data_IF_362071578114
#
_entry.id   IF_362071578114
#
_cell.length_a   1.000
_cell.length_b   1.000
_cell.length_c   1.000
_cell.angle_alpha   90.00
_cell.angle_beta   90.00
_cell.angle_gamma   90.00
#
_symmetry.space_group_name_H-M   'P 1'
#
loop_
_entity.id
_entity.type
_entity.pdbx_description
1 polymer ?
#
# COMPACT_ATOMS: atom_id res chain seq x y z
N UNK A 1 -24.65 -21.83 -15.54
CA UNK A 1 -25.11 -21.04 -14.62
C UNK A 1 -23.75 -21.64 -13.56
N UNK A 2 -22.84 -21.48 -12.85
CA UNK A 2 -22.25 -21.91 -11.42
C UNK A 2 -22.63 -21.84 -10.48
N UNK A 3 -22.44 -22.85 -9.31
CA UNK A 3 -22.86 -22.90 -8.07
C UNK A 3 -21.75 -22.27 -6.98
N UNK A 4 -22.14 -21.86 -5.97
CA UNK A 4 -21.10 -21.67 -4.94
C UNK A 4 -20.04 -21.94 -4.81
N UNK A 5 -20.46 -23.67 -4.61
CA UNK A 5 -19.50 -25.04 -4.34
C UNK A 5 -18.59 -24.86 -4.91
N UNK A 6 -19.02 -24.62 -6.44
CA UNK A 6 -18.09 -24.53 -7.35
C UNK A 6 -17.09 -23.48 -7.86
N UNK A 7 -17.59 -22.19 -7.37
CA UNK A 7 -16.83 -21.27 -7.31
C UNK A 7 -15.75 -21.35 -6.44
N UNK A 8 -15.67 -21.93 -5.08
CA UNK A 8 -15.12 -22.03 -3.95
C UNK A 8 -13.86 -22.97 -4.44
N UNK A 9 -14.14 -24.24 -5.38
CA UNK A 9 -12.68 -24.46 -5.99
C UNK A 9 -11.25 -23.75 -6.66
N UNK A 10 -12.05 -22.57 -7.28
CA UNK A 10 -10.82 -21.50 -7.88
C UNK A 10 -10.61 -20.51 -6.81
N UNK A 11 -9.78 -20.93 -6.14
CA UNK A 11 -9.14 -20.01 -4.83
C UNK A 11 -7.93 -19.78 -4.53
N UNK A 12 -6.85 -20.13 -5.69
CA UNK A 12 -5.92 -19.55 -5.91
C UNK A 12 -5.17 -19.25 -6.83
N UNK A 13 -3.72 -19.15 -6.99
CA UNK A 13 -3.03 -18.21 -8.29
C UNK A 13 -3.20 -19.27 -9.80
N UNK A 14 -3.65 -20.54 -9.81
CA UNK A 14 -3.35 -21.42 -10.62
C UNK A 14 -4.90 -21.39 -11.13
N UNK A 15 -5.61 -21.02 -10.66
CA UNK A 15 -7.33 -20.78 -10.80
C UNK A 15 -7.62 -20.04 -9.94
N UNK A 16 -8.40 -18.70 -10.23
CA UNK A 16 -8.60 -17.47 -9.60
C UNK A 16 -10.29 -17.45 -10.07
N UNK A 17 -10.89 -17.57 -9.49
CA UNK A 17 -12.74 -17.06 -10.17
C UNK A 17 -13.05 -16.17 -8.68
N UNK A 18 -13.81 -15.22 -8.98
CA UNK A 18 -14.70 -14.38 -8.02
C UNK A 18 -15.72 -14.06 -8.54
N UNK A 19 -16.88 -13.75 -7.84
CA UNK A 19 -18.50 -13.35 -7.90
C UNK A 19 -18.69 -12.01 -7.81
N UNK A 20 -19.31 -10.85 -8.48
CA UNK A 20 -19.59 -9.87 -8.65
C UNK A 20 -20.70 -9.44 -9.26
N UNK A 21 -21.49 -9.21 -9.04
CA UNK A 21 -23.27 -8.59 -9.33
C UNK A 21 -23.84 -9.94 -9.53
N UNK A 22 -23.88 -11.14 -8.56
CA UNK A 22 -24.19 -12.13 -9.15
C UNK A 22 -23.69 -12.96 -10.26
N UNK A 23 -22.39 -12.45 -10.83
CA UNK A 23 -21.65 -13.20 -12.01
C UNK A 23 -20.22 -13.44 -11.75
N UNK A 24 -20.41 -14.66 -12.52
CA UNK A 24 -18.63 -15.22 -12.04
C UNK A 24 -17.95 -15.01 -13.19
N UNK A 25 -16.55 -14.96 -12.76
CA UNK A 25 -15.31 -14.45 -13.71
C UNK A 25 -14.28 -14.97 -13.07
N UNK A 26 -13.96 -15.74 -14.46
CA UNK A 26 -12.20 -16.33 -14.63
C UNK A 26 -11.31 -15.47 -14.55
N UNK A 27 -10.35 -14.71 -13.25
CA UNK A 27 -9.27 -13.64 -13.43
C UNK A 27 -8.09 -14.19 -13.07
N UNK A 28 -7.77 -15.51 -13.60
CA UNK A 28 -6.63 -16.35 -13.34
C UNK A 28 -5.36 -15.62 -14.20
N UNK A 29 -6.09 -15.20 -15.83
CA UNK A 29 -4.97 -14.63 -17.01
C UNK A 29 -4.72 -13.15 -16.21
N UNK A 30 -5.66 -12.36 -15.99
CA UNK A 30 -5.35 -11.95 -15.30
C UNK A 30 -4.71 -10.87 -13.93
N UNK A 31 -4.26 -11.88 -13.14
CA UNK A 31 -4.14 -11.68 -11.86
C UNK A 31 -2.23 -10.71 -11.74
N UNK A 32 -1.51 -11.35 -12.83
CA UNK A 32 -0.14 -10.25 -13.28
C UNK A 32 -0.48 -8.84 -13.42
N UNK A 33 -1.50 -8.79 -14.73
CA UNK A 33 -1.97 -7.24 -14.94
C UNK A 33 -2.41 -6.79 -14.09
N UNK A 34 -3.22 -7.06 -12.88
CA UNK A 34 -4.03 -6.23 -12.16
C UNK A 34 -2.63 -4.98 -11.30
N UNK A 35 -3.19 -3.72 -11.67
CA UNK A 35 -2.61 -2.42 -10.99
C UNK A 35 -2.41 -2.09 -9.60
N UNK A 36 -3.56 -3.26 -8.64
CA UNK A 36 -3.48 -3.37 -7.78
C UNK A 36 -2.42 -4.48 -6.50
N UNK A 37 -1.96 -5.24 -7.67
CA UNK A 37 -1.11 -6.54 -7.90
C UNK A 37 -1.93 -7.77 -7.54
N UNK A 38 -1.12 -9.00 -7.60
CA UNK A 38 -1.67 -10.70 -7.88
C UNK A 38 -2.82 -10.67 -6.02
N UNK A 39 -2.39 -10.18 -4.90
CA UNK A 39 -2.42 -10.65 -3.76
C UNK A 39 -4.11 -10.28 -3.87
N UNK A 40 -4.46 -8.48 -4.48
CA UNK A 40 -5.60 -8.17 -4.31
C UNK A 40 -6.86 -8.69 -4.72
N UNK A 41 -6.28 -9.46 -5.78
CA UNK A 41 -7.51 -10.56 -6.68
C UNK A 41 -7.89 -11.89 -5.23
N UNK A 42 -6.45 -12.32 -5.08
CA UNK A 42 -6.49 -13.71 -4.40
C UNK A 42 -7.03 -13.63 -3.42
N UNK A 43 -7.43 -12.49 -2.62
CA UNK A 43 -7.69 -12.41 -0.97
C UNK A 43 -9.55 -12.56 -1.16
N UNK A 44 -10.22 -12.30 -2.52
CA UNK A 44 -11.18 -12.77 -2.84
C UNK A 44 -11.67 -14.08 -3.42
N UNK A 45 -10.46 -14.89 -4.05
CA UNK A 45 -10.42 -15.63 -4.91
C UNK A 45 -11.55 -16.96 -4.04
N UNK A 46 -12.36 -17.42 -5.00
CA UNK A 46 -13.54 -18.12 -4.67
C UNK A 46 -14.69 -17.54 -4.31
N UNK A 47 -14.71 -16.25 -3.97
CA UNK A 47 -15.73 -15.94 -2.81
C UNK A 47 -16.77 -14.65 -4.09
N UNK A 48 -17.92 -14.19 -3.18
CA UNK A 48 -18.58 -13.15 -3.99
C UNK A 48 -17.62 -11.47 -2.98
N UNK A 49 -17.46 -10.75 -3.59
CA UNK A 49 -16.49 -9.77 -3.14
C UNK A 49 -17.31 -8.78 -3.91
N UNK A 50 -18.61 -8.43 -4.43
CA UNK A 50 -19.11 -7.23 -5.18
C UNK A 50 -19.12 -6.20 -4.16
N UNK A 51 -19.57 -6.18 -3.28
CA UNK A 51 -19.03 -4.84 -2.49
C UNK A 51 -17.47 -4.49 -2.24
N UNK A 52 -16.36 -5.53 -2.32
CA UNK A 52 -15.40 -4.72 -2.45
C UNK A 52 -14.54 -4.33 -3.57
N UNK A 53 -15.38 -5.26 -4.69
CA UNK A 53 -14.93 -4.77 -6.47
C UNK A 53 -15.24 -3.62 -6.23
N UNK A 54 -16.82 -2.92 -5.96
CA UNK A 54 -17.30 -1.44 -5.87
C UNK A 54 -16.85 -0.93 -5.00
N UNK A 55 -15.86 -0.66 -4.25
CA UNK A 55 -15.51 0.10 -3.23
C UNK A 55 -14.22 0.35 -3.78
N UNK A 56 -13.40 -0.08 -4.79
CA UNK A 56 -12.06 0.13 -5.22
C UNK A 56 -11.98 0.61 -5.99
N UNK A 57 -13.04 -0.39 -7.52
CA UNK A 57 -12.56 0.01 -8.96
C UNK A 57 -13.64 0.78 -9.51
N UNK A 58 -12.43 1.79 -10.92
CA UNK A 58 -13.29 2.59 -11.59
C UNK A 58 -14.24 2.29 -12.40
N UNK A 59 -15.31 2.73 -13.30
CA UNK A 59 -16.51 2.41 -14.39
C UNK A 59 -15.66 1.72 -15.48
N UNK A 60 -13.97 2.07 -15.55
CA UNK A 60 -13.46 1.53 -16.57
C UNK A 60 -13.12 0.22 -15.89
N UNK A 61 -12.45 0.12 -14.60
CA UNK A 61 -12.46 -1.56 -14.65
C UNK A 61 -13.81 -2.43 -14.37
N UNK A 62 -14.69 -1.78 -14.23
CA UNK A 62 -15.81 -2.15 -14.32
C UNK A 62 -16.22 -2.91 -15.59
N UNK A 63 -15.62 -2.03 -16.45
CA UNK A 63 -16.18 -2.57 -18.01
C UNK A 63 -14.74 -3.76 -18.50
N UNK A 64 -13.73 -3.34 -18.29
CA UNK A 64 -12.59 -4.34 -18.12
C UNK A 64 -13.03 -5.70 -17.79
N UNK A 65 -13.68 -5.78 -16.67
CA UNK A 65 -14.31 -7.11 -15.92
C UNK A 65 -15.00 -7.77 -16.72
N UNK A 66 -15.51 -7.41 -17.70
CA UNK A 66 -16.66 -7.96 -18.83
C UNK A 66 -15.93 -8.83 -19.51
N UNK A 67 -14.65 -8.69 -19.74
CA UNK A 67 -13.94 -9.50 -20.80
C UNK A 67 -13.19 -10.80 -20.01
N UNK A 68 -13.66 -11.25 -18.65
CA UNK A 68 -13.29 -12.26 -17.65
C UNK A 68 -14.64 -13.27 -17.97
N UNK A 69 -15.92 -12.51 -17.99
CA UNK A 69 -17.21 -13.43 -17.55
C UNK A 69 -16.73 -14.72 -17.97
N UNK A 70 -17.41 -15.30 -17.43
CA UNK A 70 -17.40 -17.10 -18.07
C UNK A 70 -19.48 -17.28 -17.55
N UNK A 71 -20.08 -16.65 -16.56
CA UNK A 71 -21.17 -17.06 -16.46
C UNK A 71 -22.28 -16.63 -15.45
N UNK A 72 -23.08 -16.89 -15.07
CA UNK A 72 -24.12 -16.49 -13.86
C UNK A 72 -23.98 -17.19 -12.91
N UNK A 73 -24.19 -17.01 -11.29
CA UNK A 73 -24.30 -17.47 -10.35
C UNK A 73 -25.49 -17.85 -10.59
N UNK A 74 -25.89 -19.04 -9.97
CA UNK A 74 -26.95 -20.15 -9.58
C UNK A 74 -27.73 -19.92 -8.52
N UNK A 75 -28.82 -18.76 -8.63
CA UNK A 75 -29.20 -18.34 -7.14
C UNK A 75 -30.78 -19.24 -6.81
N UNK A 76 -31.16 -20.55 -7.07
CA UNK A 76 -31.85 -21.33 -7.48
C UNK A 76 -31.39 -22.30 -6.39
N UNK A 77 -30.64 -22.83 -6.24
CA UNK A 77 -29.48 -23.84 -5.47
C UNK A 77 -29.19 -23.61 -4.09
N UNK A 78 -30.03 -23.58 -3.08
CA UNK A 78 -29.64 -23.77 -1.86
C UNK A 78 -29.18 -22.19 -0.96
N UNK A 79 -30.07 -21.69 -0.39
CA UNK A 79 -29.89 -20.73 0.58
C UNK A 79 -28.83 -21.62 1.86
N UNK A 80 -27.52 -21.51 2.16
CA UNK A 80 -26.50 -22.29 3.15
C UNK A 80 -25.42 -20.68 3.72
N UNK A 81 -26.29 -20.14 4.62
CA UNK A 81 -24.89 -20.04 5.35
C UNK A 81 -24.54 -18.95 5.30
N UNK A 82 -24.89 -17.71 5.96
CA UNK A 82 -24.41 -16.75 6.82
C UNK A 82 -23.74 -17.41 8.16
N UNK A 83 -22.83 -17.50 8.07
CA UNK A 83 -22.29 -18.12 9.68
C UNK A 83 -21.14 -16.91 9.52
N UNK A 84 -21.24 -15.55 9.64
CA UNK A 84 -20.47 -14.69 10.55
C UNK A 84 -20.60 -15.06 11.99
N UNK A 85 -20.17 -16.55 12.44
CA UNK A 85 -19.62 -16.44 13.85
C UNK A 85 -18.63 -15.79 14.16
N UNK A 86 -18.83 -14.78 15.02
CA UNK A 86 -18.27 -14.20 15.68
C UNK A 86 -17.23 -15.01 16.73
N UNK A 87 -16.26 -15.74 16.15
CA UNK A 87 -15.26 -16.40 17.22
C UNK A 87 -14.64 -15.60 18.05
N UNK A 88 -14.99 -14.97 19.23
CA UNK A 88 -14.37 -14.71 20.07
C UNK A 88 -13.91 -15.83 20.98
N UNK A 89 -12.75 -16.72 20.43
CA UNK A 89 -11.83 -17.33 21.17
C UNK A 89 -10.85 -16.47 21.43
N UNK A 90 -10.74 -16.47 23.34
CA UNK A 90 -9.50 -16.08 23.54
C UNK A 90 -8.49 -16.73 23.34
N UNK A 91 -7.93 -16.98 22.46
CA UNK A 91 -6.01 -17.21 22.30
C UNK A 91 -5.60 -15.99 21.95
N UNK A 92 -5.08 -15.36 23.65
CA UNK A 92 -3.94 -14.67 23.44
C UNK A 92 -2.92 -14.65 22.48
N UNK A 93 -2.72 -14.18 20.89
CA UNK A 93 -1.72 -14.52 20.39
C UNK A 93 -1.63 -12.71 19.82
N UNK A 94 -0.23 -13.35 19.51
CA UNK A 94 0.84 -11.89 19.47
C UNK A 94 0.27 -10.73 18.00
N UNK A 95 -0.33 -11.26 17.20
CA UNK A 95 -0.58 -10.56 16.22
C UNK A 95 -2.21 -10.35 15.87
N UNK A 96 -2.51 -9.47 15.05
CA UNK A 96 -3.82 -8.73 14.69
C UNK A 96 -4.14 -9.27 13.60
N UNK A 97 -3.43 -8.96 12.45
CA UNK A 97 -3.42 -9.22 10.91
C UNK A 97 -3.13 -10.56 10.53
N UNK A 98 -4.10 -11.81 10.97
CA UNK A 98 -3.67 -13.03 10.75
C UNK A 98 -4.38 -13.38 9.52
N UNK A 99 -5.22 -13.27 9.69
CA UNK A 99 -6.10 -13.23 8.23
C UNK A 99 -6.76 -12.45 7.18
N UNK A 100 -5.65 -12.64 5.96
CA UNK A 100 -6.04 -10.93 5.27
C UNK A 100 -7.57 -11.23 5.09
N UNK A 101 -8.50 -12.16 4.82
CA UNK A 101 -10.10 -11.58 4.77
C UNK A 101 -10.64 -11.33 5.98
N UNK A 102 -9.92 -11.50 7.18
CA UNK A 102 -11.01 -10.74 7.88
C UNK A 102 -10.93 -9.43 8.23
N UNK A 103 -11.74 -8.70 8.54
CA UNK A 103 -12.26 -7.96 9.35
C UNK A 103 -12.33 -6.81 10.37
N UNK A 104 -11.02 -6.58 11.17
CA UNK A 104 -10.41 -6.14 12.81
C UNK A 104 -11.19 -4.62 12.86
N UNK A 105 -11.72 -5.09 14.05
CA UNK A 105 -11.71 -3.20 14.40
C UNK A 105 -11.01 -2.46 15.62
N UNK A 106 -10.54 -0.92 14.74
CA UNK A 106 -9.46 -0.34 15.69
C UNK A 106 -10.46 0.79 16.11
N UNK A 107 -9.79 1.28 17.36
CA UNK A 107 -10.28 2.84 17.85
C UNK A 107 -9.25 3.66 17.57
N UNK A 108 -9.50 5.21 16.90
CA UNK A 108 -8.98 6.06 17.14
C UNK A 108 -9.03 6.78 18.29
N UNK A 109 -7.48 6.60 18.67
CA UNK A 109 -6.94 7.11 20.40
C UNK A 109 -6.73 8.23 20.40
N UNK A 110 -5.43 8.96 19.01
CA UNK A 110 -5.11 10.02 18.91
C UNK A 110 -5.04 10.59 17.58
N UNK A 111 -5.27 12.19 17.15
CA UNK A 111 -5.43 12.52 16.15
C UNK A 111 -4.41 13.99 16.17
N UNK A 112 -2.99 13.94 15.72
CA UNK A 112 -2.28 15.01 15.55
C UNK A 112 -1.73 15.66 14.63
N UNK A 113 -2.62 16.89 14.09
CA UNK A 113 -2.05 18.13 13.12
C UNK A 113 -0.36 18.12 12.96
N UNK A 114 0.25 18.04 11.45
CA UNK A 114 2.14 17.97 11.75
C UNK A 114 1.80 19.09 10.31
N UNK A 115 1.46 19.66 9.93
CA UNK A 115 0.89 20.44 9.26
C UNK A 115 -0.64 20.74 8.17
N UNK A 116 -0.91 21.69 7.81
CA UNK A 116 -1.74 22.49 7.24
C UNK A 116 -3.46 21.42 6.62
N UNK A 117 -2.41 19.94 5.94
CA UNK A 117 -3.26 19.13 5.12
C UNK A 117 -2.28 17.45 5.89
N UNK A 118 -1.57 17.45 7.01
CA UNK A 118 -0.74 16.07 7.35
C UNK A 118 -1.23 15.68 8.79
N UNK A 119 -1.95 14.78 9.00
CA UNK A 119 -2.12 14.34 10.52
C UNK A 119 -1.63 12.87 10.27
N UNK A 120 -1.22 12.91 12.28
CA UNK A 120 -1.09 11.69 12.48
C UNK A 120 -1.67 11.07 12.93
N UNK A 121 -2.35 9.81 13.01
CA UNK A 121 -3.59 9.17 13.52
C UNK A 121 -3.12 7.70 14.14
N UNK A 122 -3.37 7.41 15.28
CA UNK A 122 -3.15 6.30 16.33
C UNK A 122 -4.20 6.01 16.59
N UNK A 123 -4.59 4.70 16.17
CA UNK A 123 -5.49 3.32 16.56
C UNK A 123 -5.31 2.53 17.58
N UNK A 124 -5.33 2.02 17.99
CA UNK A 124 -5.86 1.06 19.00
C UNK A 124 -6.17 -0.60 18.77
N UNK A 125 -4.55 -1.63 18.76
CA UNK A 125 -5.23 -2.48 18.41
C UNK A 125 -6.22 -3.49 19.49
N UNK A 126 -6.83 -4.42 19.06
CA UNK A 126 -8.11 -5.02 19.93
C UNK A 126 -7.51 -5.37 21.84
N UNK A 127 -6.16 -5.86 21.66
CA UNK A 127 -5.53 -6.34 22.77
C UNK A 127 -3.96 -5.57 22.98
N UNK A 128 -3.67 -5.13 24.08
CA UNK A 128 -2.69 -4.23 24.48
C UNK A 128 -1.09 -4.34 24.45
N UNK A 129 -1.05 -5.84 24.22
CA UNK A 129 -0.06 -7.02 23.80
C UNK A 129 0.56 -7.21 22.42
N UNK A 130 -0.30 -7.20 21.88
CA UNK A 130 -0.37 -7.06 20.31
C UNK A 130 0.03 -6.74 19.51
N UNK A 131 1.46 -7.40 18.58
CA UNK A 131 1.50 -6.20 17.40
C UNK A 131 0.49 -6.29 16.02
N UNK A 132 0.79 -5.09 15.35
CA UNK A 132 -0.12 -5.25 14.05
C UNK A 132 -0.13 -6.32 13.17
N UNK A 133 1.01 -7.09 13.06
CA UNK A 133 1.65 -8.40 12.70
C UNK A 133 1.49 -7.86 10.70
N UNK A 134 1.90 -6.97 10.63
CA UNK A 134 1.89 -6.59 9.13
C UNK A 134 3.33 -6.78 8.40
N UNK A 135 3.74 -7.96 7.42
CA UNK A 135 5.24 -7.49 7.25
C UNK A 135 5.44 -6.87 6.56
N UNK A 136 7.11 -6.53 6.60
CA UNK A 136 7.84 -5.42 5.92
C UNK A 136 7.27 -5.47 3.98
N UNK A 137 6.86 -4.50 3.58
CA UNK A 137 6.76 -3.83 2.39
C UNK A 137 5.22 -4.34 2.06
N UNK A 138 4.32 -4.75 3.11
CA UNK A 138 2.92 -5.39 2.71
C UNK A 138 2.20 -3.95 2.87
N UNK A 139 1.01 -3.79 3.01
CA UNK A 139 0.00 -2.68 2.77
C UNK A 139 -1.43 -3.28 4.12
N UNK A 140 -2.31 -2.40 4.68
CA UNK A 140 -3.70 -2.86 5.33
C UNK A 140 -4.39 -1.89 4.55
N UNK A 141 -6.06 -2.31 4.56
CA UNK A 141 -7.21 -1.45 3.97
C UNK A 141 -7.41 -1.00 4.94
N UNK A 142 -7.64 0.56 5.17
CA UNK A 142 -8.52 0.94 5.78
C UNK A 142 -10.33 1.00 5.13
N UNK A 143 -11.34 0.29 5.46
CA UNK A 143 -12.36 0.03 5.60
C UNK A 143 -13.37 1.00 6.20
N UNK A 144 -14.14 1.92 5.62
CA UNK A 144 -15.51 2.48 6.52
C UNK A 144 -16.75 2.38 5.24
N UNK A 145 -17.95 2.70 5.62
CA UNK A 145 -19.03 3.05 4.89
C UNK A 145 -19.29 4.43 4.96
N UNK A 146 -19.04 5.09 3.71
CA UNK A 146 -19.02 6.62 3.77
C UNK A 146 -19.96 6.91 3.15
N UNK A 147 -21.25 7.61 3.49
CA UNK A 147 -22.38 8.10 2.17
C UNK A 147 -23.23 6.55 1.46
N UNK A 148 -23.11 6.10 2.83
CA UNK A 148 -23.97 4.55 2.52
C UNK A 148 -23.16 3.92 1.58
N UNK A 149 -22.07 3.96 1.19
CA UNK A 149 -20.49 2.97 0.03
C UNK A 149 -19.66 2.51 1.05
N UNK A 150 -19.34 1.42 0.76
CA UNK A 150 -18.30 0.95 1.19
C UNK A 150 -17.37 1.89 0.47
N UNK A 151 -16.11 1.98 1.45
CA UNK A 151 -14.69 2.90 1.03
C UNK A 151 -13.27 1.88 1.36
N UNK A 152 -12.92 1.61 0.68
CA UNK A 152 -11.73 1.04 1.10
C UNK A 152 -10.46 1.63 0.62
N UNK A 153 -9.72 2.05 1.08
CA UNK A 153 -8.33 2.90 1.05
C UNK A 153 -7.19 1.82 1.34
N UNK A 154 -5.75 1.55 0.63
CA UNK A 154 -4.49 1.09 1.25
C UNK A 154 -3.95 2.10 1.78
N UNK A 155 -3.08 1.44 3.28
CA UNK A 155 -2.04 2.57 3.98
C UNK A 155 -1.18 1.64 4.24
N UNK A 156 -0.01 2.04 4.28
CA UNK A 156 0.96 1.14 5.29
C UNK A 156 1.41 2.46 5.94
N UNK A 157 0.92 1.92 7.63
CA UNK A 157 1.40 2.49 9.11
C UNK A 157 2.93 2.73 8.63
N UNK A 158 3.14 3.35 9.63
CA UNK A 158 4.78 3.99 9.75
C UNK A 158 5.13 3.93 11.32
N UNK A 159 4.23 3.36 11.79
CA UNK A 159 4.63 2.71 13.50
C UNK A 159 5.21 1.70 13.02
N UNK A 160 6.81 0.58 14.00
CA UNK A 160 7.30 0.15 13.94
C UNK A 160 6.33 -1.13 14.23
N UNK A 161 6.91 -2.05 13.32
CA UNK A 161 6.43 -3.60 12.86
C UNK A 161 6.48 -4.35 14.64
N UNK A 162 7.32 -3.50 15.44
CA UNK A 162 7.18 -4.39 16.91
C UNK A 162 6.15 -3.53 18.08
N UNK A 163 6.03 -2.24 17.58
CA UNK A 163 5.11 -1.44 18.27
C UNK A 163 3.61 -2.85 18.58
N UNK A 164 3.42 -2.31 20.18
CA UNK A 164 2.41 -3.19 20.83
C UNK A 164 1.12 -2.10 20.82
N UNK A 165 0.16 -2.84 20.93
CA UNK A 165 -1.38 -2.49 21.05
C UNK A 165 -1.60 -0.84 20.28
N UNK A 166 -1.10 -0.42 19.00
CA UNK A 166 -1.51 0.27 18.04
C UNK A 166 -0.54 0.21 17.26
N UNK A 167 -0.97 1.14 16.16
CA UNK A 167 -0.27 1.75 14.92
C UNK A 167 -0.43 2.98 14.56
N UNK A 168 0.28 3.28 13.65
CA UNK A 168 0.34 4.70 13.37
C UNK A 168 0.24 5.18 11.66
N UNK A 169 -1.23 5.81 11.40
CA UNK A 169 -1.36 6.26 9.56
C UNK A 169 -0.63 8.03 9.84
N UNK A 170 0.17 8.27 8.61
CA UNK A 170 0.63 9.48 8.26
C UNK A 170 -0.18 9.57 7.14
N UNK A 171 -1.30 10.47 7.54
CA UNK A 171 -2.06 10.91 6.14
C UNK A 171 -2.25 12.29 5.51
N UNK A 172 -2.25 12.54 4.28
CA UNK A 172 -2.04 13.59 3.72
C UNK A 172 -3.84 13.57 3.55
N UNK A 173 -3.99 14.66 4.03
CA UNK A 173 -5.66 15.30 3.88
C UNK A 173 -6.29 15.80 2.40
N UNK A 174 -6.29 15.53 1.66
CA UNK A 174 -7.20 16.06 -0.06
C UNK A 174 -8.20 16.60 0.44
N UNK A 175 -8.25 17.87 1.22
CA UNK A 175 -9.27 18.81 1.37
C UNK A 175 -10.73 19.26 0.00
N UNK A 176 -11.45 18.91 0.15
CA UNK A 176 -12.62 19.69 -1.15
C UNK A 176 -12.12 21.45 -1.61
N UNK A 177 -12.41 21.74 -2.67
CA UNK A 177 -12.34 23.05 -3.32
C UNK A 177 -10.69 23.09 -3.28
N UNK A 178 -9.81 22.59 -3.23
CA UNK A 178 -8.06 23.19 -3.08
C UNK A 178 -7.51 22.80 -4.26
N UNK A 179 -7.94 21.56 -5.53
CA UNK A 179 -7.38 20.87 -6.18
C UNK A 179 -8.40 21.13 -7.70
N UNK A 180 -8.08 22.18 -8.90
CA UNK A 180 -8.96 22.06 -9.52
C UNK A 180 -9.54 20.78 -10.41
N UNK A 181 -8.21 20.04 -10.51
CA UNK A 181 -9.18 18.38 -11.43
C UNK A 181 -9.89 17.90 -10.54
N UNK A 182 -9.66 17.78 -9.34
CA UNK A 182 -9.89 16.87 -8.29
C UNK A 182 -11.15 17.75 -6.90
N UNK A 183 -11.99 18.90 -7.15
CA UNK A 183 -12.97 19.74 -6.93
C UNK A 183 -13.20 19.40 -5.54
N UNK A 184 -13.83 17.78 -5.26
CA UNK A 184 -14.30 17.22 -4.19
C UNK A 184 -13.25 16.52 -3.08
N UNK A 185 -12.06 16.86 -3.74
CA UNK A 185 -10.95 16.42 -2.46
C UNK A 185 -11.16 14.90 -2.57
N UNK A 186 -10.16 14.47 -1.36
CA UNK A 186 -10.49 12.58 -1.13
C UNK A 186 -11.13 12.13 -0.23
N UNK A 187 -11.61 11.45 -0.72
CA UNK A 187 -12.70 11.00 0.32
C UNK A 187 -12.64 9.75 1.47
N UNK A 188 -11.67 8.67 1.32
CA UNK A 188 -11.02 8.34 2.92
C UNK A 188 -10.26 9.19 3.03
N UNK A 189 -9.46 10.26 2.73
CA UNK A 189 -8.71 10.98 3.73
C UNK A 189 -9.71 11.85 4.53
N UNK A 190 -10.64 12.84 3.72
CA UNK A 190 -11.53 14.02 4.48
C UNK A 190 -12.47 12.72 5.69
N UNK A 191 -12.99 11.53 5.28
CA UNK A 191 -13.30 11.08 6.47
C UNK A 191 -12.53 10.69 7.81
N UNK A 192 -11.55 10.20 7.42
CA UNK A 192 -10.78 10.24 8.49
C UNK A 192 -10.62 11.80 9.46
N UNK A 193 -9.92 12.23 8.59
CA UNK A 193 -9.97 14.14 9.18
C UNK A 193 -10.93 14.41 9.98
N UNK A 194 -12.58 14.04 9.64
CA UNK A 194 -13.49 14.34 10.56
C UNK A 194 -14.21 13.47 11.30
N UNK A 195 -13.60 12.06 11.94
CA UNK A 195 -13.49 10.94 12.60
C UNK A 195 -13.10 12.06 14.33
N UNK A 196 -13.76 11.18 15.17
CA UNK A 196 -13.52 12.24 16.48
C UNK A 196 -12.98 11.10 16.98
N UNK A 197 -11.70 11.06 18.55
CA UNK A 197 -11.35 10.42 19.42
C UNK A 197 -12.23 9.68 19.79
N UNK A 198 -12.14 8.12 19.80
CA UNK A 198 -12.98 7.10 20.06
C UNK A 198 -13.85 6.66 18.88
N UNK A 199 -13.79 7.50 17.99
CA UNK A 199 -14.75 6.49 16.49
C UNK A 199 -13.23 5.52 16.22
N UNK A 200 -14.74 3.91 15.71
CA UNK A 200 -13.91 3.14 15.14
C UNK A 200 -13.63 3.06 13.88
N UNK A 201 -13.22 2.35 13.16
CA UNK A 201 -12.95 1.99 11.91
C UNK A 201 -12.53 0.59 11.44
N UNK A 202 -12.44 -0.11 10.30
CA UNK A 202 -12.05 -1.46 10.34
C UNK A 202 -10.93 -1.96 9.48
N UNK A 203 -9.58 -2.38 9.52
CA UNK A 203 -8.40 -2.72 8.66
C UNK A 203 -8.60 -4.09 8.36
N UNK A 204 -8.77 -4.35 7.41
CA UNK A 204 -8.05 -5.54 6.36
C UNK A 204 -6.96 -5.91 5.85
N UNK A 205 -6.17 -6.83 6.17
CA UNK A 205 -4.60 -7.61 5.79
C UNK A 205 -3.83 -8.63 6.50
N UNK A 206 -3.30 -9.00 6.22
CA UNK A 206 -1.75 -7.89 5.30
C UNK A 206 -1.96 -8.28 3.70
N UNK A 207 -1.86 -6.81 3.05
CA UNK A 207 -2.13 -7.18 1.56
C UNK A 207 -0.60 -6.58 0.83
N UNK A 208 -0.48 -7.49 -0.31
CA UNK A 208 0.52 -6.73 -1.13
C UNK A 208 1.35 -7.81 -1.15
N UNK A 209 2.23 -7.65 -2.50
CA UNK A 209 2.97 -8.72 -3.27
C UNK A 209 4.67 -8.21 -2.91
N UNK A 210 5.29 -7.22 -2.38
CA UNK A 210 6.12 -7.07 -2.05
C UNK A 210 6.12 -7.39 -0.54
N UNK A 211 7.46 -8.43 -0.01
CA UNK A 211 7.76 -8.54 1.69
C UNK A 211 9.54 -8.61 1.82
N UNK A 212 10.04 -7.48 2.37
CA UNK A 212 11.35 -7.33 2.69
C UNK A 212 11.44 -8.10 4.12
N UNK A 213 12.23 -9.76 3.60
CA UNK A 213 12.55 -10.57 5.06
C UNK A 213 13.55 -10.20 5.22
N UNK A 214 14.65 -9.37 5.09
CA UNK A 214 15.99 -8.61 6.08
C UNK A 214 17.21 -8.92 5.11
N UNK A 215 18.34 -8.58 5.64
CA UNK A 215 19.45 -8.52 4.94
C UNK A 215 19.61 -8.43 3.70
N UNK A 216 18.70 -7.36 2.57
CA UNK A 216 18.37 -7.40 1.29
C UNK A 216 17.81 -8.29 0.31
N UNK A 217 17.08 -9.38 1.50
CA UNK A 217 16.04 -10.50 0.97
C UNK A 217 14.41 -9.81 0.89
N UNK A 218 14.08 -10.19 -0.46
CA UNK A 218 12.39 -10.06 -0.80
C UNK A 218 11.81 -11.34 -0.95
N UNK A 219 10.63 -11.33 -0.84
CA UNK A 219 9.46 -12.16 -1.81
C UNK A 219 8.85 -11.46 -2.71
N UNK A 220 8.90 -11.75 -3.46
CA UNK A 220 7.87 -10.53 -4.50
C UNK A 220 7.08 -11.85 -5.55
N UNK A 221 5.48 -11.62 -5.20
CA UNK A 221 4.91 -12.84 -5.58
C UNK A 221 5.01 -14.08 -5.48
N UNK A 222 5.71 -14.53 -4.18
CA UNK A 222 6.29 -15.56 -3.77
C UNK A 222 7.71 -16.02 -3.87
N UNK A 223 7.91 -15.21 -5.23
CA UNK A 223 9.94 -15.44 -5.56
C UNK A 223 11.03 -14.50 -4.76
N UNK A 224 11.98 -15.42 -4.73
CA UNK A 224 12.85 -14.57 -4.25
C UNK A 224 14.14 -13.77 -5.01
N UNK A 225 13.98 -12.46 -4.64
CA UNK A 225 14.86 -11.49 -4.90
C UNK A 225 15.95 -11.20 -3.63
N UNK A 226 17.10 -10.42 -3.92
CA UNK A 226 18.10 -9.95 -3.39
C UNK A 226 18.67 -9.02 -4.02
N UNK A 227 19.04 -7.68 -3.10
CA UNK A 227 19.59 -6.60 -3.33
C UNK A 227 20.88 -6.31 -2.32
N UNK A 228 21.51 -5.78 -2.63
CA UNK A 228 23.15 -5.09 -1.96
C UNK A 228 22.65 -3.88 -1.23
N UNK A 229 21.99 -2.92 -2.90
CA UNK A 229 21.75 -1.47 -2.80
C UNK A 229 20.09 -0.99 -3.54
N UNK A 230 18.97 -0.48 -3.06
CA UNK A 230 18.05 0.09 -3.25
C UNK A 230 17.92 1.24 -3.73
N UNK A 231 17.18 1.82 -5.01
CA UNK A 231 16.76 2.61 -5.69
C UNK A 231 15.50 2.92 -4.92
N UNK A 232 15.25 4.08 -4.23
CA UNK A 232 13.66 3.84 -3.44
C UNK A 232 13.18 5.12 -4.29
N UNK A 233 11.97 5.22 -4.76
CA UNK A 233 11.52 6.65 -5.49
C UNK A 233 9.83 6.65 -5.16
N UNK A 234 9.59 7.99 -4.33
CA UNK A 234 8.84 8.41 -3.69
C UNK A 234 7.70 9.24 -4.33
N UNK A 235 6.52 9.58 -4.16
CA UNK A 235 5.86 10.71 -5.00
C UNK A 235 4.70 10.90 -3.52
N UNK A 236 4.82 11.99 -2.86
CA UNK A 236 3.56 12.62 -1.86
C UNK A 236 4.12 11.31 -1.02
N UNK A 237 2.60 10.79 -0.50
CA UNK A 237 2.02 9.51 0.16
C UNK A 237 2.84 8.06 0.20
N UNK A 238 3.49 8.12 -1.03
CA UNK A 238 3.50 6.83 -2.14
C UNK A 238 5.25 6.82 -0.97
N UNK A 239 5.86 7.60 0.28
CA UNK A 239 6.56 7.49 0.79
C UNK A 239 6.71 6.58 2.07
N UNK A 240 5.62 6.16 2.30
CA UNK A 240 4.88 5.19 3.55
C UNK A 240 5.65 3.92 2.99
N UNK A 241 5.18 3.27 2.17
CA UNK A 241 6.29 1.77 1.75
C UNK A 241 7.61 1.69 2.07
N UNK A 242 8.25 3.18 0.96
CA UNK A 242 9.40 3.32 1.29
C UNK A 242 9.91 3.32 3.08
N UNK A 243 9.14 4.47 3.73
CA UNK A 243 9.83 4.66 5.04
C UNK A 243 9.60 3.28 5.88
N UNK A 244 8.83 2.64 5.98
CA UNK A 244 8.55 1.46 6.49
C UNK A 244 9.80 0.04 6.44
N UNK A 245 10.21 -0.23 4.68
CA UNK A 245 11.55 -0.45 4.31
C UNK A 245 12.72 0.11 5.23
N UNK A 246 12.74 0.82 5.11
CA UNK A 246 13.76 2.00 5.52
C UNK A 246 13.89 1.82 6.67
N UNK A 247 13.06 2.11 7.49
CA UNK A 247 12.81 1.78 8.89
C UNK A 247 13.48 0.59 9.40
N UNK A 248 12.78 -0.36 8.96
CA UNK A 248 13.36 -2.13 8.91
C UNK A 248 14.80 -2.51 8.87
N UNK A 249 15.90 -1.94 7.78
CA UNK A 249 16.36 -2.10 7.35
C UNK A 249 17.70 -1.43 8.09
N UNK A 250 17.36 -0.18 8.82
CA UNK A 250 18.10 0.59 9.74
C UNK A 250 17.99 -0.04 11.16
N UNK A 251 17.11 -0.35 11.18
CA UNK A 251 16.49 -1.53 13.33
C UNK A 251 17.38 -2.52 13.12
N UNK A 252 17.88 -3.05 11.86
CA UNK A 252 18.97 -4.50 12.28
C UNK A 252 20.42 -3.85 11.64
N UNK A 253 21.17 -3.93 12.98
CA UNK A 253 22.30 -3.45 12.71
C UNK A 253 23.35 -3.96 11.99
N UNK A 254 22.92 -5.56 11.63
CA UNK A 254 23.64 -6.42 10.44
C UNK A 254 23.30 -5.97 9.25
N UNK A 255 22.02 -5.61 8.92
CA UNK A 255 21.73 -4.96 7.69
C UNK A 255 22.25 -4.36 6.85
N UNK A 256 23.12 -4.76 6.26
CA UNK A 256 24.22 -3.87 5.07
C UNK A 256 23.71 -3.39 3.93
N UNK A 257 22.32 -3.44 4.00
CA UNK A 257 22.00 -2.89 2.38
C UNK A 257 21.91 -1.43 2.45
N UNK A 258 22.14 -0.54 1.44
CA UNK A 258 22.59 -0.08 0.84
C UNK A 258 20.50 0.95 0.48
N UNK A 259 20.75 2.04 0.72
CA UNK A 259 19.46 2.64 0.44
C UNK A 259 19.51 4.27 -0.25
N UNK A 260 18.85 4.33 -1.35
CA UNK A 260 19.08 5.41 -2.54
C UNK A 260 17.66 5.74 -2.63
N UNK A 261 17.14 6.42 -1.27
CA UNK A 261 15.85 7.26 -1.90
C UNK A 261 15.47 8.78 -2.68
N UNK A 262 15.28 9.04 -3.43
CA UNK A 262 14.98 10.25 -3.74
C UNK A 262 13.15 10.37 -4.15
N UNK A 263 12.91 11.45 -3.01
CA UNK A 263 11.29 11.56 -2.90
C UNK A 263 11.08 13.04 -3.34
N UNK A 264 9.89 12.99 -4.58
CA UNK A 264 9.44 14.12 -4.56
C UNK A 264 7.97 14.43 -4.23
N UNK A 265 7.86 15.59 -3.88
CA UNK A 265 6.74 16.63 -3.72
C UNK A 265 6.32 17.72 -4.38
N UNK A 266 5.63 18.25 -4.46
CA UNK A 266 4.76 19.42 -4.90
C UNK A 266 5.67 20.72 -4.48
N UNK A 267 5.58 20.82 -3.05
CA UNK A 267 6.57 22.13 -2.32
C UNK A 267 7.17 21.20 -1.21
N UNK A 268 8.02 22.35 -0.50
CA UNK A 268 8.86 21.76 0.75
C UNK A 268 7.86 21.48 1.62
N UNK A 269 7.00 22.16 1.92
CA UNK A 269 5.58 21.91 3.37
C UNK A 269 5.14 20.50 2.48
N UNK A 270 5.35 19.83 1.85
CA UNK A 270 4.67 18.52 1.62
C UNK A 270 5.32 17.31 2.26
N UNK A 271 6.35 17.50 2.41
CA UNK A 271 7.71 16.19 2.72
C UNK A 271 7.07 16.04 3.82
N UNK A 272 6.18 14.86 3.50
CA UNK A 272 6.04 13.60 4.47
C UNK A 272 7.31 13.06 5.45
N UNK A 273 7.61 12.97 6.60
CA UNK A 273 8.56 12.05 7.64
C UNK A 273 9.97 12.88 7.40
N UNK A 274 9.82 13.66 6.97
CA UNK A 274 11.35 14.75 6.92
C UNK A 274 12.25 14.71 7.91
N UNK A 275 11.79 15.27 8.87
CA UNK A 275 12.45 14.92 10.45
C UNK A 275 13.25 13.79 10.49
N UNK A 276 12.31 13.10 10.72
CA UNK A 276 13.16 11.35 10.44
C UNK A 276 13.96 11.44 10.00
N UNK A 277 13.42 11.23 8.94
CA UNK A 277 14.66 10.59 7.32
C UNK A 277 15.54 11.86 7.21
N UNK A 278 15.54 12.86 7.25
CA UNK A 278 17.45 13.50 7.35
C UNK A 278 17.74 13.71 8.94
N UNK A 279 17.21 13.20 9.75
CA UNK A 279 17.80 12.70 11.06
C UNK A 279 19.04 10.84 11.05
N UNK A 280 18.42 10.21 10.40
CA UNK A 280 18.84 8.64 9.63
C UNK A 280 19.87 9.14 8.52
N UNK A 281 19.76 9.98 7.80
CA UNK A 281 20.53 10.26 7.04
C UNK A 281 22.09 10.66 7.24
N UNK A 282 21.91 11.81 8.22
CA UNK A 282 23.00 12.22 9.32
C UNK A 282 23.75 11.12 10.09
N UNK A 283 22.78 10.30 10.26
CA UNK A 283 23.24 8.94 11.28
C UNK A 283 24.14 7.61 10.30
N UNK A 284 23.46 7.37 9.14
CA UNK A 284 23.40 6.29 9.33
C UNK A 284 24.31 6.37 7.26
N UNK A 285 25.36 6.09 7.39
CA UNK A 285 26.04 6.48 5.80
C UNK A 285 25.46 5.57 4.54
N UNK A 286 25.15 4.73 5.50
CA UNK A 286 23.93 3.25 4.20
C UNK A 286 22.52 3.93 3.75
N UNK A 287 22.17 5.23 4.36
CA UNK A 287 20.72 5.42 3.88
C UNK A 287 21.22 7.17 3.72
N UNK A 288 20.94 7.11 1.99
CA UNK A 288 20.99 8.64 1.49
C UNK A 288 19.33 9.20 1.10
N UNK A 289 19.32 10.29 1.03
CA UNK A 289 17.87 10.99 0.59
C UNK A 289 18.70 12.29 -0.34
N UNK A 290 17.83 12.18 -1.51
CA UNK A 290 17.10 13.43 -2.51
C UNK A 290 16.06 13.48 -2.48
N UNK A 291 15.83 15.06 -2.19
CA UNK A 291 14.82 15.73 -2.34
C UNK A 291 14.24 16.26 -3.81
N UNK A 292 12.96 16.19 -4.05
CA UNK A 292 12.49 16.94 -5.64
C UNK A 292 11.48 17.75 -5.43
N UNK A 293 10.83 18.74 -5.26
CA UNK A 293 9.97 19.70 -5.45
C UNK A 293 9.81 20.25 -6.67
N UNK A 294 8.52 20.46 -6.97
CA UNK A 294 7.93 20.67 -8.89
C UNK A 294 8.01 22.59 -8.23
N UNK A 295 8.00 23.29 -7.32
CA UNK A 295 7.89 24.59 -7.15
C UNK A 295 9.27 24.78 -5.55
N UNK A 296 9.80 25.11 -5.19
CA UNK A 296 10.61 25.89 -4.25
C UNK A 296 10.02 27.45 -3.93
N UNK A 297 9.68 27.88 -2.56
CA UNK A 297 9.36 29.28 -2.46
C UNK A 297 9.99 29.47 -1.48
N UNK A 298 11.28 28.73 -1.05
CA UNK A 298 12.31 28.97 -0.08
C UNK A 298 13.65 29.61 -0.52
N UNK A 299 14.16 30.74 0.10
CA UNK A 299 15.61 30.80 -0.81
C UNK A 299 16.54 29.75 0.49
N UNK A 300 17.27 29.48 -0.49
CA UNK A 300 18.17 27.99 0.14
C UNK A 300 17.82 26.75 -0.19
N UNK A 301 16.52 26.19 -1.04
CA UNK A 301 17.09 24.98 -1.19
C UNK A 301 17.38 24.32 -2.07
N UNK A 302 18.33 23.55 -1.49
CA UNK A 302 19.52 22.60 -1.69
C UNK A 302 19.37 21.76 -2.65
N UNK A 303 18.59 21.54 -2.79
CA UNK A 303 18.26 20.29 -3.31
C UNK A 303 17.08 20.54 -5.07
N UNK A 304 16.89 19.21 -5.87
CA UNK A 304 16.51 19.41 -7.57
C UNK A 304 14.83 20.45 -6.87
N UNK A 305 14.54 20.64 -8.10
CA UNK A 305 13.24 21.49 -8.15
C UNK A 305 12.99 20.94 -10.02
N UNK A 306 11.65 20.68 -9.77
CA UNK A 306 10.57 19.87 -11.16
C UNK A 306 10.07 18.66 -10.75
N UNK A 307 10.07 17.72 -11.73
CA UNK A 307 10.08 16.08 -11.91
C UNK A 307 11.38 15.60 -11.54
N UNK A 308 11.25 14.18 -11.34
CA UNK A 308 12.18 12.78 -11.39
C UNK A 308 12.88 12.69 -12.84
N UNK A 309 14.31 13.49 -13.15
CA UNK A 309 14.78 13.78 -14.23
C UNK A 309 15.30 12.00 -14.49
N UNK A 310 16.45 11.96 -15.19
CA UNK A 310 17.14 11.53 -15.79
C UNK A 310 18.37 11.70 -15.06
N UNK A 311 18.71 12.51 -15.12
CA UNK A 311 19.95 13.50 -14.57
C UNK A 311 19.46 13.59 -13.35
N UNK A 312 18.90 13.93 -12.27
CA UNK A 312 18.24 13.26 -10.61
C UNK A 312 18.89 11.98 -10.78
N UNK A 313 18.34 10.85 -11.55
CA UNK A 313 18.44 9.19 -11.13
C UNK A 313 19.78 9.19 -11.05
N UNK A 314 20.65 9.56 -12.26
CA UNK A 314 21.81 9.28 -12.72
C UNK A 314 23.14 9.70 -11.48
N UNK A 315 22.39 10.62 -10.79
CA UNK A 315 23.18 11.44 -9.71
C UNK A 315 22.91 10.59 -8.30
N UNK A 316 21.65 10.44 -7.97
CA UNK A 316 21.08 10.20 -6.83
C UNK A 316 20.81 8.87 -6.59
N UNK A 317 20.97 7.43 -7.34
CA UNK A 317 20.78 6.25 -7.30
C UNK A 317 21.75 5.42 -7.46
N UNK A 318 21.67 3.92 -7.47
CA UNK A 318 22.57 3.08 -7.37
C UNK A 318 22.70 3.18 -9.30
N UNK A 319 23.64 2.43 -10.04
CA UNK A 319 24.30 1.79 -11.24
C UNK A 319 23.23 0.72 -11.29
N UNK A 320 22.53 0.64 -12.03
CA UNK A 320 22.00 -1.43 -12.58
C UNK A 320 22.81 -2.24 -12.37
N UNK A 321 22.92 -3.05 -11.61
CA UNK A 321 23.60 -4.17 -11.35
C UNK A 321 22.60 -5.70 -11.01
N UNK A 322 23.46 -6.90 -11.31
CA UNK A 322 22.91 -8.05 -10.63
C UNK A 322 22.20 -8.16 -9.26
N UNK A 323 22.47 -7.00 -8.17
CA UNK A 323 22.29 -6.59 -6.85
C UNK A 323 21.68 -5.57 -6.80
N UNK A 324 21.22 -4.53 -7.84
CA UNK A 324 20.78 -3.23 -7.41
C UNK A 324 19.08 -3.73 -7.62
N UNK A 325 17.94 -3.43 -6.58
CA UNK A 325 16.79 -3.26 -7.01
C UNK A 325 16.13 -2.35 -6.97
N UNK A 326 15.22 -1.94 -7.46
CA UNK A 326 14.01 -0.22 -7.82
C UNK A 326 12.67 -0.46 -7.12
N UNK A 327 12.49 0.44 -6.17
CA UNK A 327 10.89 0.18 -5.56
C UNK A 327 10.64 1.63 -5.95
N UNK A 328 9.38 1.98 -6.22
CA UNK A 328 8.85 2.86 -6.47
C UNK A 328 7.15 2.68 -5.92
N UNK A 329 6.86 3.69 -5.73
CA UNK A 329 5.46 4.18 -5.00
C UNK A 329 5.07 5.16 -5.52
N UNK A 330 4.05 6.03 -5.85
CA UNK A 330 3.31 7.19 -6.15
C UNK A 330 2.42 7.28 -7.19
N UNK A 331 2.03 8.66 -7.68
CA UNK A 331 0.91 8.64 -8.83
C UNK A 331 1.40 8.23 -9.73
N UNK A 332 0.04 7.51 -10.66
CA UNK A 332 0.73 7.11 -12.28
C UNK A 332 1.62 7.38 -13.08
N UNK A 333 1.10 8.83 -13.18
CA UNK A 333 2.41 9.85 -14.29
C UNK A 333 3.33 9.77 -13.90
N UNK A 334 3.87 9.78 -12.45
CA UNK A 334 5.10 9.06 -11.65
C UNK A 334 5.94 8.31 -11.85
N UNK A 335 5.36 7.14 -11.74
CA UNK A 335 5.58 5.45 -11.92
C UNK A 335 6.22 5.30 -13.45
N UNK A 336 5.08 5.82 -14.36
CA UNK A 336 5.43 5.87 -15.64
C UNK A 336 6.62 6.60 -16.40
N UNK A 337 7.33 8.02 -15.45
CA UNK A 337 8.38 8.49 -15.99
C UNK A 337 9.31 7.83 -14.67
N UNK A 338 9.29 7.19 -14.18
CA UNK A 338 10.40 6.77 -13.03
C UNK A 338 10.75 5.40 -14.02
N UNK A 339 9.97 4.50 -14.54
CA UNK A 339 10.43 3.33 -15.57
C UNK A 339 11.27 3.75 -16.58
N UNK A 340 10.56 4.73 -17.52
CA UNK A 340 11.30 5.21 -18.91
C UNK A 340 12.86 5.65 -18.44
N UNK A 341 12.96 6.53 -17.10
CA UNK A 341 14.34 6.89 -16.75
C UNK A 341 15.14 5.75 -16.17
N UNK A 342 14.66 4.93 -15.17
CA UNK A 342 15.61 3.61 -14.77
C UNK A 342 16.09 2.74 -16.22
N UNK A 343 15.04 2.43 -17.17
CA UNK A 343 15.43 1.65 -18.38
C UNK A 343 16.95 2.56 -18.88
N UNK A 344 16.29 3.61 -19.23
CA UNK A 344 18.06 4.21 -19.37
C UNK A 344 18.78 4.39 -18.60
N UNK A 345 18.89 3.96 -17.42
CA UNK A 345 20.15 4.03 -16.58
C UNK A 345 20.28 2.52 -16.37
N UNK A 346 20.37 1.60 -17.68
CA UNK A 346 20.19 0.06 -17.51
C UNK A 346 19.45 -0.81 -16.70
N UNK A 347 18.17 -0.17 -16.20
CA UNK A 347 17.41 -1.20 -15.11
C UNK A 347 16.46 -2.40 -15.71
N UNK A 348 16.51 -3.67 -15.69
CA UNK A 348 15.71 -4.58 -16.01
C UNK A 348 14.75 -4.35 -15.37
N UNK A 349 13.61 -3.19 -16.09
CA UNK A 349 12.51 -2.89 -15.38
C UNK A 349 11.20 -3.95 -15.24
N UNK A 350 11.57 -5.44 -15.92
CA UNK A 350 10.51 -6.35 -15.46
C UNK A 350 11.05 -7.40 -14.13
N UNK A 351 11.92 -7.04 -13.91
CA UNK A 351 12.45 -7.81 -13.06
C UNK A 351 13.09 -7.50 -11.89
N UNK A 352 13.53 -5.93 -12.02
CA UNK A 352 14.47 -5.18 -10.72
C UNK A 352 12.97 -3.67 -10.40
N UNK A 353 12.04 -3.36 -11.20
CA UNK A 353 11.68 -2.54 -10.44
C UNK A 353 10.51 -3.24 -10.08
N UNK A 354 10.24 -3.00 -8.48
CA UNK A 354 9.11 -3.33 -7.56
C UNK A 354 8.10 -1.83 -7.60
N UNK A 355 7.30 -2.34 -7.95
CA UNK A 355 5.98 -1.27 -7.62
C UNK A 355 5.03 -1.84 -6.55
N UNK A 356 4.68 -0.53 -5.45
CA UNK A 356 4.02 -1.01 -4.19
C UNK A 356 2.52 -0.21 -4.59
#
# INVERSE_FOLDING_TARGET
MYTISEVKKHNNSDSTWIIVDGHVYDCTHYLKDHPGGVDSILINAGTDCTEEFEAIHSDKAKKMLEDYLIGKLDTNGNNVENTNKVIITPMHNNVTLKNPRDKITCKLVSKKSISHNVRIFRFVLPYEDQLLGLPVGKHLFLCDTIEKKLCMRAFTPTSGVDEKGYFDLVVKIYFKGVHPKYPNGGIMSQHLDSLSIGSILEIKGPLGHIEYTGKGNFLVHGEHKFAKSLAMLAGGTGITPIYQVVQAILKDPEDLTEMYVVYANRSEDDILLREEMDEWAKKRERFKIWYVVQESKREGWEYSVGFITESILKKHVPKASENTLALACGPPPMIEGVKSNLEKLGYDIKNNLLVF
#
